data_IF_497223003397
#
_entry.id   IF_497223003397
#
_cell.length_a   1.000
_cell.length_b   1.000
_cell.length_c   1.000
_cell.angle_alpha   90.00
_cell.angle_beta   90.00
_cell.angle_gamma   90.00
#
_symmetry.space_group_name_H-M   'P 1'
#
loop_
_entity.id
_entity.type
_entity.pdbx_description
1 polymer ?
#
# COMPACT_ATOMS: atom_id res chain seq x y z
N UNK A 1 -59.03 20.62 -30.85
CA UNK A 1 -58.57 19.65 -32.15
C UNK A 1 -56.50 20.03 -32.48
N UNK A 2 -55.94 21.11 -31.86
CA UNK A 2 -55.02 21.89 -32.30
C UNK A 2 -53.69 21.30 -30.88
N UNK A 3 -53.75 21.57 -30.00
CA UNK A 3 -53.47 21.57 -28.64
C UNK A 3 -53.07 20.28 -28.40
N UNK A 4 -53.71 19.31 -28.72
CA UNK A 4 -53.29 17.52 -28.39
C UNK A 4 -52.25 17.24 -29.28
N UNK A 5 -52.08 17.82 -30.64
CA UNK A 5 -50.99 17.38 -31.40
C UNK A 5 -49.69 17.83 -30.76
N UNK A 6 -49.73 19.25 -30.01
CA UNK A 6 -48.24 19.93 -30.07
C UNK A 6 -47.48 19.25 -28.86
N UNK A 7 -48.87 18.74 -28.02
CA UNK A 7 -48.05 18.40 -26.37
C UNK A 7 -47.50 16.35 -26.97
N UNK A 8 -48.07 15.79 -27.67
CA UNK A 8 -47.72 14.48 -28.26
C UNK A 8 -46.17 15.14 -28.74
N UNK A 9 -45.85 16.26 -30.25
CA UNK A 9 -44.32 16.64 -30.85
C UNK A 9 -43.93 16.70 -29.36
N UNK A 10 -44.04 17.33 -28.53
CA UNK A 10 -42.94 17.72 -27.44
C UNK A 10 -42.75 16.96 -26.40
N UNK A 11 -43.57 15.83 -26.14
CA UNK A 11 -43.38 14.53 -25.93
C UNK A 11 -42.11 13.78 -26.60
N UNK A 12 -42.43 13.55 -27.61
CA UNK A 12 -41.46 12.33 -28.48
C UNK A 12 -40.58 12.87 -28.86
N UNK A 13 -39.96 14.83 -29.06
CA UNK A 13 -38.76 15.25 -28.74
C UNK A 13 -38.33 14.76 -27.65
N UNK A 14 -38.86 15.26 -26.80
CA UNK A 14 -38.34 15.14 -24.92
C UNK A 14 -37.88 13.73 -24.98
N UNK A 15 -38.37 13.10 -25.03
CA UNK A 15 -38.20 11.30 -24.86
C UNK A 15 -37.10 10.63 -25.96
N UNK A 16 -37.06 11.40 -27.35
CA UNK A 16 -36.05 11.06 -28.09
C UNK A 16 -34.48 11.69 -27.93
N UNK A 17 -34.84 12.65 -27.46
CA UNK A 17 -33.22 13.76 -26.07
C UNK A 17 -32.95 12.77 -25.32
N UNK A 18 -33.59 12.80 -24.43
CA UNK A 18 -33.33 12.50 -22.78
C UNK A 18 -33.01 10.91 -23.53
N UNK A 19 -33.07 9.90 -24.45
CA UNK A 19 -32.96 8.55 -24.82
C UNK A 19 -31.84 8.90 -25.36
N UNK A 20 -31.17 9.91 -26.21
CA UNK A 20 -30.08 9.77 -26.75
C UNK A 20 -29.07 10.74 -26.01
N UNK A 21 -29.56 11.33 -25.00
CA UNK A 21 -28.58 11.61 -23.40
C UNK A 21 -28.04 10.41 -22.60
N UNK A 22 -29.14 9.79 -22.31
CA UNK A 22 -29.10 8.55 -21.50
C UNK A 22 -28.19 8.08 -22.29
N UNK A 23 -28.30 7.40 -23.23
CA UNK A 23 -26.94 6.53 -23.76
C UNK A 23 -25.80 6.90 -24.23
N UNK A 24 -25.89 8.04 -24.41
CA UNK A 24 -24.06 9.11 -24.72
C UNK A 24 -23.94 9.10 -23.05
N UNK A 25 -24.41 9.25 -22.37
CA UNK A 25 -23.71 9.09 -20.69
C UNK A 25 -23.78 7.75 -20.16
N UNK A 26 -24.58 6.39 -21.11
CA UNK A 26 -24.33 5.15 -20.51
C UNK A 26 -23.35 4.34 -21.67
N UNK A 27 -22.84 5.52 -22.30
CA UNK A 27 -21.36 4.63 -23.63
C UNK A 27 -19.93 5.37 -22.74
N UNK A 28 -20.50 6.81 -22.48
CA UNK A 28 -19.59 7.16 -21.75
C UNK A 28 -18.99 6.44 -20.21
N UNK A 29 -20.24 5.97 -19.86
CA UNK A 29 -20.26 5.28 -18.62
C UNK A 29 -19.10 4.06 -18.61
N UNK A 30 -19.34 3.50 -19.61
CA UNK A 30 -18.69 2.03 -20.43
C UNK A 30 -17.31 2.45 -20.95
N UNK A 31 -17.34 4.18 -21.31
CA UNK A 31 -15.61 4.04 -21.98
C UNK A 31 -14.43 3.73 -20.64
N UNK A 32 -14.20 2.62 -20.79
CA UNK A 32 -12.82 1.86 -20.19
C UNK A 32 -13.06 2.88 -18.65
N UNK A 33 -13.39 1.62 -17.85
CA UNK A 33 -13.24 1.73 -16.04
C UNK A 33 -11.42 1.31 -16.38
N UNK A 34 -10.66 2.16 -16.60
CA UNK A 34 -9.43 2.75 -15.95
C UNK A 34 -9.83 2.67 -14.80
N UNK A 35 -9.58 1.67 -13.66
CA UNK A 35 -9.95 2.42 -12.25
C UNK A 35 -9.26 3.62 -12.09
N UNK A 36 -8.75 3.61 -11.21
CA UNK A 36 -8.37 5.60 -11.09
C UNK A 36 -7.00 5.11 -9.92
N UNK A 37 -6.17 6.00 -10.95
CA UNK A 37 -4.84 5.50 -11.04
C UNK A 37 -4.09 5.28 -9.58
N UNK A 38 -3.00 4.08 -9.46
CA UNK A 38 -2.46 4.02 -8.15
C UNK A 38 -1.25 5.19 -8.71
N UNK A 39 -0.40 4.46 -7.94
CA UNK A 39 1.00 5.32 -7.65
C UNK A 39 1.88 5.43 -9.38
N UNK A 40 1.95 4.70 -10.13
CA UNK A 40 2.45 4.43 -11.59
C UNK A 40 1.29 5.56 -12.23
N UNK A 41 0.09 5.40 -12.20
CA UNK A 41 -0.56 6.91 -12.67
C UNK A 41 -0.68 8.03 -12.41
N UNK A 42 0.33 8.41 -11.18
CA UNK A 42 0.31 9.73 -10.32
C UNK A 42 1.53 10.43 -11.46
N UNK A 43 0.72 11.32 -12.50
CA UNK A 43 1.40 11.98 -13.18
C UNK A 43 1.31 13.63 -12.73
N UNK A 44 2.57 13.91 -11.87
CA UNK A 44 2.72 14.82 -11.05
C UNK A 44 3.66 15.41 -11.33
N UNK A 45 4.05 16.52 -10.34
CA UNK A 45 5.66 17.11 -9.84
C UNK A 45 5.89 16.41 -8.69
N UNK A 46 5.79 15.01 -8.61
CA UNK A 46 6.67 13.76 -7.83
C UNK A 46 7.71 13.77 -7.37
N UNK A 47 8.28 14.08 -8.36
CA UNK A 47 10.00 13.73 -8.63
C UNK A 47 10.70 15.40 -8.98
N UNK A 48 11.14 16.35 -7.95
CA UNK A 48 11.37 17.44 -7.81
C UNK A 48 12.81 17.19 -8.01
N UNK A 49 13.54 17.32 -8.93
CA UNK A 49 15.05 17.31 -8.92
C UNK A 49 15.45 18.11 -7.50
N UNK A 50 16.68 17.71 -6.91
CA UNK A 50 16.74 18.76 -5.80
C UNK A 50 15.65 19.47 -5.09
N UNK A 51 15.13 18.75 -4.35
CA UNK A 51 14.03 19.28 -3.27
C UNK A 51 14.46 20.49 -1.83
N UNK A 52 14.62 21.50 -2.11
CA UNK A 52 15.12 22.10 -0.66
C UNK A 52 14.72 21.62 0.18
N UNK A 53 13.15 20.52 0.53
CA UNK A 53 13.44 19.98 1.74
C UNK A 53 13.62 18.81 2.42
N UNK A 54 13.98 17.47 0.88
CA UNK A 54 13.79 16.63 1.47
C UNK A 54 15.08 15.55 0.93
N UNK A 55 16.15 15.25 0.96
CA UNK A 55 17.81 15.02 0.32
C UNK A 55 17.37 13.80 -0.14
N UNK A 56 17.88 13.35 -1.17
CA UNK A 56 17.67 12.33 -1.95
C UNK A 56 18.78 11.09 -1.73
N UNK A 57 18.42 10.18 -1.36
CA UNK A 57 19.34 9.17 -0.05
C UNK A 57 18.84 7.83 -1.15
N UNK A 58 20.48 7.13 -1.75
CA UNK A 58 20.31 5.68 -2.21
C UNK A 58 20.01 4.73 -0.95
N UNK A 59 18.35 4.64 -1.14
CA UNK A 59 18.80 3.93 0.33
C UNK A 59 18.82 2.03 -0.26
N UNK A 60 18.22 2.11 -1.35
CA UNK A 60 18.22 1.08 -2.12
C UNK A 60 20.34 0.40 -1.76
N UNK A 61 21.16 0.73 -1.91
CA UNK A 61 22.60 0.60 -1.84
C UNK A 61 23.06 0.62 -0.50
N UNK A 62 22.07 1.48 0.43
CA UNK A 62 22.62 1.38 1.97
C UNK A 62 22.96 0.17 2.58
N UNK A 63 24.19 -0.10 3.26
CA UNK A 63 24.17 -0.75 4.22
C UNK A 63 24.45 -0.57 6.26
N UNK A 64 23.80 -1.71 6.74
CA UNK A 64 23.53 -1.68 8.09
C UNK A 64 24.99 -1.03 8.87
N UNK A 65 24.89 -0.41 10.02
CA UNK A 65 26.23 -0.22 10.50
C UNK A 65 25.59 -0.35 11.67
N UNK A 66 26.60 0.52 12.85
CA UNK A 66 26.17 0.08 14.28
C UNK A 66 25.20 1.12 14.79
N UNK A 67 24.60 1.66 14.18
CA UNK A 67 22.83 2.62 14.47
C UNK A 67 21.94 2.17 13.52
N UNK A 68 22.33 1.72 11.73
CA UNK A 68 21.42 1.49 11.20
C UNK A 68 21.27 0.17 10.71
N UNK A 69 20.06 -0.45 11.03
CA UNK A 69 19.98 -1.77 9.92
C UNK A 69 18.68 -1.62 9.50
N UNK A 70 19.15 -1.99 8.34
CA UNK A 70 18.83 -2.12 6.55
C UNK A 70 18.35 -3.33 5.93
N UNK A 71 17.66 -3.81 5.16
CA UNK A 71 17.68 -4.82 4.57
C UNK A 71 18.25 -3.88 3.08
N UNK A 72 19.19 -4.08 2.59
CA UNK A 72 20.29 -4.22 1.65
C UNK A 72 19.59 -4.46 0.21
N UNK A 73 19.85 -3.72 -0.79
CA UNK A 73 19.05 -3.99 -2.34
C UNK A 73 17.73 -4.40 -2.12
N UNK A 74 16.71 -3.79 -1.49
CA UNK A 74 15.16 -4.26 -1.20
C UNK A 74 14.92 -3.57 -1.88
N UNK A 75 14.22 -3.92 -3.51
CA UNK A 75 13.46 -3.13 -4.45
C UNK A 75 12.08 -3.28 -4.71
N UNK A 76 11.75 -1.55 -4.70
CA UNK A 76 10.38 -1.14 -4.23
C UNK A 76 9.48 -1.41 -5.79
N UNK A 77 8.42 -1.31 -5.69
CA UNK A 77 6.83 -1.39 -6.70
C UNK A 77 6.32 -0.38 -6.37
N UNK A 78 5.64 0.66 -7.32
CA UNK A 78 5.04 1.14 -7.63
C UNK A 78 3.43 0.43 -7.99
N UNK A 79 2.38 0.88 -6.90
CA UNK A 79 0.74 0.53 -7.03
C UNK A 79 0.27 0.64 -8.67
N UNK A 80 -0.14 -0.20 -9.22
CA UNK A 80 -1.21 0.32 -11.01
C UNK A 80 -2.25 0.51 -10.12
N UNK A 81 -3.09 0.44 -9.11
CA UNK A 81 -4.53 0.81 -8.67
C UNK A 81 -4.45 2.16 -7.38
N UNK A 82 -5.68 2.37 -7.14
CA UNK A 82 -5.67 2.64 -5.74
C UNK A 82 -6.21 1.67 -4.70
N UNK A 83 -6.36 0.47 -4.98
CA UNK A 83 -6.20 -0.33 -3.66
C UNK A 83 -5.18 -1.57 -3.65
N UNK A 84 -4.48 -1.58 -4.74
CA UNK A 84 -3.61 -2.90 -4.63
C UNK A 84 -2.19 -2.54 -3.65
N UNK A 85 -2.08 -1.90 -2.28
CA UNK A 85 -1.31 -1.93 -1.68
C UNK A 85 -0.63 -2.91 -0.77
N UNK A 86 -1.53 -3.97 -0.53
CA UNK A 86 -1.30 -5.04 0.12
C UNK A 86 -0.53 -6.17 -1.09
N UNK A 87 -1.05 -5.98 -2.43
CA UNK A 87 -0.64 -7.14 -3.44
C UNK A 87 0.84 -6.73 -3.66
N UNK A 88 1.02 -5.79 -3.81
CA UNK A 88 2.31 -4.86 -4.26
C UNK A 88 3.51 -5.23 -2.59
N UNK A 89 2.95 -4.88 -1.87
CA UNK A 89 3.57 -4.76 -0.05
C UNK A 89 4.34 -6.33 -0.64
N UNK A 90 3.44 -7.40 -0.98
CA UNK A 90 3.79 -9.06 -0.41
C UNK A 90 4.39 -9.27 -1.65
N UNK A 91 4.38 -8.24 -2.52
CA UNK A 91 5.12 -8.43 -3.90
C UNK A 91 6.99 -8.19 -4.12
N UNK A 92 6.58 -7.23 -3.52
CA UNK A 92 8.34 -6.51 -2.69
C UNK A 92 8.58 -7.74 -2.24
N UNK A 93 8.35 -8.23 -1.04
CA UNK A 93 8.66 -8.96 0.05
C UNK A 93 8.93 -10.38 -1.03
N UNK A 94 8.07 -11.25 -1.89
CA UNK A 94 8.79 -12.22 -2.56
C UNK A 94 9.45 -11.71 -3.61
N UNK A 95 10.10 -10.67 -3.95
CA UNK A 95 10.78 -10.46 -4.88
C UNK A 95 12.48 -10.35 -4.03
N UNK A 96 12.50 -9.77 -3.28
CA UNK A 96 13.04 -9.93 -2.16
C UNK A 96 14.11 -11.08 -1.46
N UNK A 97 13.23 -11.81 -1.04
CA UNK A 97 13.21 -13.24 -0.16
C UNK A 97 13.77 -14.24 -1.47
N UNK A 98 12.97 -14.13 -3.02
CA UNK A 98 13.18 -15.10 -3.59
C UNK A 98 14.12 -14.72 -4.81
N UNK A 99 14.73 -13.47 -4.90
CA UNK A 99 15.21 -12.91 -5.94
C UNK A 99 14.78 -12.32 -6.95
N UNK A 100 13.49 -13.05 -7.51
CA UNK A 100 12.20 -12.58 -8.69
C UNK A 100 10.76 -12.70 -7.85
N UNK A 101 10.00 -11.95 -8.18
CA UNK A 101 8.60 -12.05 -8.44
C UNK A 101 8.12 -12.95 -8.86
N UNK A 102 6.73 -13.66 -8.21
CA UNK A 102 6.42 -15.08 -8.55
C UNK A 102 5.27 -14.97 -9.46
N UNK A 103 4.08 -13.66 -9.12
CA UNK A 103 3.29 -13.35 -9.83
C UNK A 103 3.26 -12.21 -9.91
N UNK A 104 2.28 -11.56 -11.06
CA UNK A 104 2.16 -10.00 -11.34
C UNK A 104 0.85 -9.42 -10.55
N UNK A 105 0.97 -8.54 -10.54
CA UNK A 105 0.34 -7.15 -8.93
C UNK A 105 -1.26 -7.77 -9.27
N UNK A 106 -1.77 -7.55 -10.72
CA UNK A 106 -3.25 -8.52 -10.18
C UNK A 106 -3.99 -9.82 -10.34
N UNK A 107 -2.39 -10.46 -10.52
CA UNK A 107 -2.47 -12.01 -10.27
C UNK A 107 -2.72 -12.52 -8.72
N UNK A 108 -1.77 -11.35 -7.78
CA UNK A 108 -1.55 -11.31 -6.61
C UNK A 108 -2.51 -10.67 -6.07
N UNK A 109 -3.31 -9.86 -6.32
CA UNK A 109 -4.85 -9.08 -5.99
C UNK A 109 -5.77 -10.63 -6.32
N UNK A 110 -6.07 -11.08 -7.01
CA UNK A 110 -7.14 -11.79 -7.74
C UNK A 110 -6.54 -13.22 -6.45
N UNK A 111 -5.53 -13.59 -6.51
CA UNK A 111 -5.20 -14.65 -5.31
C UNK A 111 -6.09 -14.46 -3.96
N UNK A 112 -5.61 -12.75 -3.26
CA UNK A 112 -6.01 -12.63 -1.97
C UNK A 112 -7.63 -12.30 -1.84
N UNK A 113 -8.11 -11.77 -3.13
CA UNK A 113 -9.67 -11.64 -3.25
C UNK A 113 -9.60 -10.11 -2.90
N UNK A 114 -8.15 -9.10 -2.94
CA UNK A 114 -8.51 -7.63 -3.05
C UNK A 114 -9.61 -6.83 -4.05
N UNK A 115 -9.96 -5.88 -3.06
CA UNK A 115 -10.87 -5.27 -4.04
C UNK A 115 -11.01 -3.65 -3.60
N UNK A 116 -11.39 -2.73 -4.93
CA UNK A 116 -11.63 -1.43 -4.58
C UNK A 116 -12.24 -0.81 -3.29
N UNK A 117 -13.35 -1.75 -2.56
CA UNK A 117 -13.99 -1.35 -1.31
C UNK A 117 -13.57 -1.16 -0.02
N UNK A 118 -12.39 -2.53 -0.22
CA UNK A 118 -11.73 -2.93 1.27
C UNK A 118 -10.00 -3.26 1.56
N UNK A 119 -10.34 -2.71 -0.27
CA UNK A 119 -8.24 -3.17 -0.29
C UNK A 119 -7.97 -4.39 0.05
N UNK A 120 -7.06 -4.79 0.89
CA UNK A 120 -6.32 -6.17 1.18
C UNK A 120 -6.17 -6.52 3.03
N UNK A 121 -7.10 -8.01 3.39
CA UNK A 121 -7.40 -7.68 4.93
C UNK A 121 -5.86 -8.22 4.84
N UNK A 122 -5.04 -8.66 6.45
CA UNK A 122 -4.12 -9.22 6.71
C UNK A 122 -4.39 -10.95 6.36
N UNK A 123 -6.04 -11.65 6.57
CA UNK A 123 -6.12 -13.01 6.13
C UNK A 123 -6.35 -13.45 4.79
N UNK A 124 -6.39 -12.31 4.33
CA UNK A 124 -6.21 -12.35 2.48
C UNK A 124 -4.66 -12.81 2.11
N UNK A 125 -3.68 -11.14 2.81
CA UNK A 125 -2.17 -11.57 2.35
C UNK A 125 -1.76 -12.52 3.11
N UNK A 126 -2.30 -13.65 4.14
CA UNK A 126 -2.31 -14.76 4.38
C UNK A 126 -2.16 -15.62 3.58
N UNK A 127 -3.81 -15.78 3.47
CA UNK A 127 -3.84 -16.58 2.03
C UNK A 127 -3.23 -16.54 0.78
N UNK A 128 -2.58 -15.96 0.45
CA UNK A 128 -1.60 -15.40 -0.86
C UNK A 128 -0.34 -16.39 -0.51
N UNK A 129 0.47 -16.07 0.68
CA UNK A 129 1.55 -16.39 1.24
C UNK A 129 1.58 -18.31 1.34
N UNK A 130 0.30 -18.44 1.91
CA UNK A 130 -0.13 -19.95 1.80
C UNK A 130 -0.49 -20.36 0.57
N UNK A 131 -0.56 -19.81 -0.43
CA UNK A 131 -0.83 -20.35 -1.90
C UNK A 131 0.44 -20.36 -2.50
N UNK A 132 1.20 -19.64 -2.09
CA UNK A 132 2.44 -19.81 -2.78
C UNK A 132 3.33 -21.24 -2.40
N UNK A 133 3.34 -21.53 -0.89
CA UNK A 133 3.86 -22.46 0.13
C UNK A 133 4.85 -21.25 0.90
N UNK A 134 4.51 -20.51 1.44
CA UNK A 134 5.45 -19.86 2.49
C UNK A 134 4.72 -19.72 4.04
N UNK A 135 5.93 -19.78 4.88
CA UNK A 135 5.51 -19.55 6.42
C UNK A 135 5.02 -18.41 6.50
N UNK A 136 4.06 -18.17 7.49
CA UNK A 136 3.76 -16.65 7.72
C UNK A 136 3.56 -16.32 9.37
N UNK A 137 3.87 -15.43 10.20
CA UNK A 137 3.41 -14.78 11.07
C UNK A 137 2.64 -13.78 11.01
N UNK A 138 1.52 -13.65 11.67
CA UNK A 138 0.82 -12.15 11.57
C UNK A 138 -0.14 -11.81 12.52
N UNK A 139 -0.84 -10.88 12.62
CA UNK A 139 -1.79 -10.57 13.61
C UNK A 139 -2.86 -11.20 13.50
N UNK A 140 -3.22 -11.95 13.06
CA UNK A 140 -4.30 -12.59 12.76
C UNK A 140 -4.29 -14.01 13.62
N UNK A 141 -3.09 -14.16 14.01
CA UNK A 141 -2.69 -15.52 14.95
C UNK A 141 -1.74 -15.22 16.21
N UNK A 142 -1.50 -13.83 16.35
CA UNK A 142 -0.30 -13.32 17.04
C UNK A 142 -0.47 -11.83 17.69
N UNK A 143 -0.22 -11.89 18.79
CA UNK A 143 -0.38 -10.34 18.99
C UNK A 143 0.44 -9.51 18.85
N UNK A 144 0.02 -8.20 18.63
CA UNK A 144 1.01 -7.21 18.13
C UNK A 144 1.58 -6.49 19.39
N UNK A 145 2.76 -5.46 19.07
CA UNK A 145 3.26 -5.37 20.42
C UNK A 145 2.74 -3.78 20.71
N UNK A 146 2.56 -4.12 21.90
CA UNK A 146 1.53 -3.38 22.82
C UNK A 146 2.58 -1.47 23.05
N UNK A 147 3.32 -1.79 23.48
CA UNK A 147 4.17 -0.93 23.70
C UNK A 147 5.30 -0.05 23.03
N UNK A 148 5.71 0.93 23.03
CA UNK A 148 6.43 1.51 22.19
C UNK A 148 8.19 0.59 21.59
N UNK A 149 8.72 0.67 22.88
CA UNK A 149 9.90 -0.57 23.25
C UNK A 149 9.29 -1.70 22.94
N UNK A 150 8.07 -2.47 22.82
CA UNK A 150 8.25 -4.05 22.14
C UNK A 150 7.99 -3.74 20.70
N UNK A 151 7.30 -2.57 20.22
CA UNK A 151 7.41 -2.44 18.90
C UNK A 151 8.95 -2.04 18.10
N UNK A 152 10.02 -1.48 19.04
CA UNK A 152 11.31 -1.98 18.27
C UNK A 152 11.74 -3.13 18.49
N UNK A 153 11.63 -3.40 19.92
CA UNK A 153 12.20 -5.20 19.82
C UNK A 153 11.82 -6.14 18.42
N UNK A 154 10.43 -5.61 18.55
CA UNK A 154 9.78 -6.73 17.21
C UNK A 154 10.44 -6.13 15.87
N UNK A 155 10.72 -4.88 15.58
CA UNK A 155 11.37 -4.17 14.44
C UNK A 155 12.47 -4.86 14.06
N UNK A 156 13.28 -4.40 15.00
CA UNK A 156 15.05 -5.07 15.22
C UNK A 156 15.38 -6.39 15.14
N UNK A 157 14.42 -7.23 15.76
CA UNK A 157 14.41 -8.63 15.89
C UNK A 157 14.27 -9.31 14.44
N UNK A 158 13.16 -8.63 13.69
CA UNK A 158 13.07 -8.98 12.59
C UNK A 158 13.76 -8.70 11.31
N UNK A 159 14.33 -7.38 11.14
CA UNK A 159 15.29 -6.80 10.52
C UNK A 159 16.49 -7.47 10.78
N UNK A 160 16.98 -8.05 11.86
CA UNK A 160 18.25 -9.16 12.47
C UNK A 160 17.79 -9.98 11.70
N UNK A 161 17.04 -10.94 11.25
CA UNK A 161 16.86 -11.93 10.84
C UNK A 161 16.22 -12.12 9.24
N UNK A 162 16.73 -10.35 8.72
CA UNK A 162 16.50 -10.63 7.50
C UNK A 162 15.16 -10.83 7.24
N UNK A 163 14.32 -10.50 7.43
CA UNK A 163 12.67 -10.28 7.74
C UNK A 163 11.85 -9.58 7.54
N UNK A 164 11.65 -9.07 6.57
CA UNK A 164 10.78 -7.59 5.65
C UNK A 164 9.45 -7.45 6.61
N UNK A 165 8.89 -6.48 7.36
CA UNK A 165 7.74 -6.20 7.97
C UNK A 165 6.42 -5.45 7.39
N UNK A 166 5.58 -6.61 6.95
CA UNK A 166 3.97 -5.83 5.83
C UNK A 166 3.51 -5.58 6.92
N UNK A 167 3.30 -3.78 7.25
CA UNK A 167 2.33 -3.38 8.06
C UNK A 167 0.98 -2.59 7.35
N UNK A 168 0.25 -2.32 7.84
CA UNK A 168 -0.53 -1.43 7.90
C UNK A 168 -1.11 -0.18 8.38
N UNK A 169 -1.37 0.69 8.22
CA UNK A 169 -1.40 2.16 8.65
C UNK A 169 -2.43 3.35 8.05
N UNK A 170 -2.49 3.95 9.13
CA UNK A 170 -4.04 5.00 8.68
C UNK A 170 -3.84 5.94 7.48
N UNK A 171 -3.07 5.79 6.73
CA UNK A 171 -2.60 6.67 5.80
C UNK A 171 -4.07 6.15 4.70
N UNK A 172 -4.52 7.37 4.43
CA UNK A 172 -5.82 7.59 3.42
C UNK A 172 -7.06 6.60 3.65
N UNK A 173 -7.06 6.11 5.37
CA UNK A 173 -8.11 5.43 6.07
C UNK A 173 -7.21 3.99 5.83
N UNK A 174 -6.42 3.57 5.33
CA UNK A 174 -5.83 2.10 5.83
C UNK A 174 -4.88 1.94 4.49
N UNK A 175 -3.64 1.82 4.83
CA UNK A 175 -2.70 1.70 3.73
C UNK A 175 -1.55 0.43 3.93
N UNK A 176 -1.05 -0.40 3.06
CA UNK A 176 -0.23 -1.39 3.28
C UNK A 176 1.40 -0.96 2.65
N UNK A 177 2.73 -0.86 3.39
CA UNK A 177 3.78 -1.11 3.81
C UNK A 177 4.62 -1.92 4.32
N UNK A 178 5.89 -2.29 3.81
CA UNK A 178 6.75 -3.04 4.41
C UNK A 178 8.27 -2.15 5.40
N UNK A 179 8.29 -2.53 6.33
CA UNK A 179 9.78 -1.76 7.03
C UNK A 179 10.47 -2.82 6.58
N UNK A 180 11.70 -2.47 6.21
CA UNK A 180 12.63 -2.51 5.53
C UNK A 180 14.12 -2.05 6.13
N UNK A 181 13.53 -1.08 7.16
CA UNK A 181 15.04 -0.50 7.88
C UNK A 181 14.84 0.04 9.10
N UNK A 182 16.40 0.18 9.85
CA UNK A 182 15.20 1.42 11.50
C UNK A 182 16.75 1.79 11.70
N UNK A 183 16.42 3.05 11.92
CA UNK A 183 18.14 3.45 12.59
C UNK A 183 17.81 4.34 13.71
N UNK A 184 18.72 4.30 14.76
CA UNK A 184 18.65 4.99 16.07
C UNK A 184 19.15 6.55 16.01
N UNK A 185 18.99 6.93 14.84
CA UNK A 185 20.42 8.26 14.68
C UNK A 185 21.39 8.20 15.42
N UNK A 186 21.73 7.24 16.40
CA UNK A 186 22.96 7.50 16.78
C UNK A 186 22.73 7.97 18.16
N UNK A 187 21.82 8.19 18.91
CA UNK A 187 21.05 9.24 20.30
C UNK A 187 21.16 7.58 20.71
N UNK A 188 20.50 8.26 22.28
CA UNK A 188 20.46 7.83 23.52
C UNK A 188 18.56 7.48 23.65
N UNK A 189 17.73 8.42 22.83
CA UNK A 189 16.71 9.01 22.88
C UNK A 189 16.18 8.18 21.50
N UNK A 190 15.34 7.56 21.83
CA UNK A 190 14.14 6.49 20.93
C UNK A 190 13.17 7.45 20.26
N UNK A 191 12.71 8.92 20.38
CA UNK A 191 11.51 9.86 20.28
C UNK A 191 12.37 10.46 18.58
N UNK A 192 13.55 10.28 18.23
CA UNK A 192 14.07 10.44 17.55
C UNK A 192 14.37 9.23 16.25
N UNK A 193 14.34 8.03 16.49
CA UNK A 193 14.32 6.86 15.76
C UNK A 193 13.46 6.79 14.25
N UNK A 194 14.53 6.61 13.04
CA UNK A 194 12.77 6.35 12.20
C UNK A 194 13.13 4.97 11.34
N UNK A 195 12.08 4.85 10.83
CA UNK A 195 11.97 3.63 9.73
C UNK A 195 11.86 3.64 8.49
N UNK A 196 12.75 2.84 7.54
CA UNK A 196 12.89 2.86 6.39
C UNK A 196 11.79 1.86 5.94
N UNK A 197 10.89 2.91 4.80
CA UNK A 197 9.20 1.98 4.15
C UNK A 197 9.65 1.91 2.99
N UNK A 198 9.16 0.42 2.54
CA UNK A 198 8.66 0.22 0.94
C UNK A 198 7.10 0.70 0.88
N UNK A 199 7.71 1.41 0.38
CA UNK A 199 5.72 1.86 0.03
C UNK A 199 5.21 2.13 -1.56
N UNK A 200 4.79 0.89 -1.76
CA UNK A 200 3.80 0.99 -2.89
C UNK A 200 3.13 2.56 -3.14
N UNK A 201 2.71 3.03 -2.74
CA UNK A 201 2.06 4.57 -2.98
C UNK A 201 3.33 5.48 -2.35
N UNK A 202 3.74 5.87 -2.82
CA UNK A 202 4.90 6.83 -2.65
C UNK A 202 5.02 8.06 -3.17
N UNK A 203 4.53 9.01 -2.68
CA UNK A 203 3.78 10.06 -3.00
C UNK A 203 5.06 11.69 -2.05
N UNK A 204 5.72 10.98 -1.25
CA UNK A 204 5.96 12.15 0.08
C UNK A 204 6.72 12.66 0.15
N UNK A 205 8.29 12.39 -0.73
CA UNK A 205 9.86 13.39 -0.11
C UNK A 205 10.25 13.96 -1.50
N UNK A 206 9.22 14.17 -2.65
CA UNK A 206 9.49 14.67 -4.24
C UNK A 206 9.88 13.83 -4.73
N UNK A 207 9.96 12.23 -4.61
CA UNK A 207 10.65 11.42 -5.20
C UNK A 207 9.50 10.34 -5.28
N UNK A 208 8.98 9.74 -6.56
CA UNK A 208 8.71 8.54 -6.16
C UNK A 208 9.17 7.30 -6.65
N UNK A 209 10.21 7.05 -5.64
CA UNK A 209 11.36 6.34 -5.70
C UNK A 209 10.78 4.48 -5.12
N UNK A 210 9.39 4.93 -4.40
CA UNK A 210 8.96 3.75 -3.52
C UNK A 210 9.55 3.69 -2.07
N UNK A 211 10.27 4.16 -1.70
CA UNK A 211 10.90 4.71 -0.32
C UNK A 211 11.06 5.77 0.65
N UNK A 212 10.46 5.06 1.73
CA UNK A 212 9.68 6.86 2.46
C UNK A 212 10.72 6.18 3.82
N UNK A 213 11.02 7.60 4.93
CA UNK A 213 11.51 7.68 5.82
C UNK A 213 10.21 8.31 6.34
N UNK A 214 10.18 7.39 8.02
CA UNK A 214 9.24 8.28 9.04
C UNK A 214 9.60 7.81 10.45
N UNK A 215 9.33 8.79 11.50
CA UNK A 215 9.31 8.96 12.78
C UNK A 215 9.19 7.19 13.01
N UNK A 216 9.53 6.15 13.79
CA UNK A 216 9.38 5.39 14.34
C UNK A 216 8.12 4.76 15.23
N UNK A 217 8.43 6.35 16.50
CA UNK A 217 7.39 6.76 17.73
C UNK A 217 6.00 6.97 16.64
N UNK A 218 6.43 8.03 15.89
CA UNK A 218 4.87 8.40 14.82
C UNK A 218 4.22 7.45 14.51
N UNK A 219 5.31 6.57 13.74
CA UNK A 219 4.48 5.36 12.88
C UNK A 219 3.53 4.26 13.75
N UNK A 220 4.42 3.93 15.23
CA UNK A 220 3.78 3.25 16.25
C UNK A 220 2.68 3.88 16.69
N UNK A 221 2.27 5.21 17.18
CA UNK A 221 0.85 5.70 17.21
C UNK A 221 -0.08 5.74 16.24
N UNK A 222 0.16 5.76 15.19
CA UNK A 222 -0.20 5.79 13.65
C UNK A 222 -1.07 4.16 13.30
N UNK A 223 -0.42 3.11 13.82
CA UNK A 223 -0.65 1.91 13.25
C UNK A 223 -2.06 1.15 13.63
N UNK A 224 -2.65 1.77 12.79
CA UNK A 224 -4.11 1.69 13.01
C UNK A 224 -5.15 1.72 11.33
N UNK A 225 -5.66 0.71 11.61
CA UNK A 225 -6.83 1.26 10.11
C UNK A 225 -8.00 1.70 10.68
N UNK A 226 -8.61 2.94 9.97
CA UNK A 226 -9.61 4.04 10.05
C UNK A 226 -11.00 3.48 9.39
N UNK A 227 -10.66 2.99 8.10
CA UNK A 227 -11.98 2.90 7.23
C UNK A 227 -12.23 1.61 6.48
N UNK A 228 -11.19 0.47 6.54
CA UNK A 228 -11.41 -0.57 5.54
C UNK A 228 -11.72 -1.54 5.93
N UNK A 229 -11.22 -1.84 7.30
CA UNK A 229 -11.41 -2.83 8.18
C UNK A 229 -12.57 -3.10 9.17
N UNK A 230 -13.14 -3.73 9.94
CA UNK A 230 -13.63 -3.99 10.62
C UNK A 230 -12.91 -3.33 12.06
N UNK A 231 -13.46 -3.00 12.80
CA UNK A 231 -13.25 -2.37 14.11
C UNK A 231 -12.55 -3.34 15.32
N UNK A 232 -12.72 -5.10 14.90
CA UNK A 232 -12.10 -5.39 15.55
C UNK A 232 -10.65 -5.56 14.96
N UNK A 233 -10.36 -5.69 14.06
CA UNK A 233 -8.97 -5.76 12.98
C UNK A 233 -8.23 -4.48 12.47
N UNK A 234 -8.76 -3.21 13.53
CA UNK A 234 -8.43 -2.16 13.07
C UNK A 234 -7.08 -1.72 13.67
N UNK A 235 -6.32 -2.59 14.56
CA UNK A 235 -5.61 -2.30 15.74
C UNK A 235 -4.14 -2.99 14.96
N UNK A 236 -2.96 -2.58 14.59
CA UNK A 236 -1.78 -2.74 14.48
C UNK A 236 -1.93 -3.97 13.42
N UNK A 237 -1.79 -3.92 12.06
CA UNK A 237 -2.21 -4.94 11.11
C UNK A 237 -0.72 -5.26 11.33
N UNK A 238 -0.13 -6.46 10.99
CA UNK A 238 1.04 -7.11 10.44
C UNK A 238 1.25 -8.34 9.71
N UNK A 239 2.53 -8.39 9.03
CA UNK A 239 2.54 -9.74 8.37
C UNK A 239 4.16 -9.84 8.27
N UNK A 240 4.20 -11.07 8.71
CA UNK A 240 6.23 -11.34 8.13
C UNK A 240 5.82 -12.84 7.61
N UNK A 241 6.65 -12.79 6.71
CA UNK A 241 6.85 -14.38 5.38
C UNK A 241 8.24 -14.67 5.02
N UNK A 242 8.23 -16.02 4.90
CA UNK A 242 9.18 -16.72 4.64
C UNK A 242 8.84 -17.65 3.69
N UNK A 243 9.91 -18.13 2.45
CA UNK A 243 9.66 -19.79 2.15
C UNK A 243 10.19 -20.33 3.12
N UNK A 244 9.38 -21.66 2.64
CA UNK A 244 9.46 -23.15 3.70
C UNK A 244 10.70 -23.19 3.52
N UNK A 245 11.36 -24.14 4.35
CA UNK A 245 12.86 -24.77 4.60
C UNK A 245 12.39 -26.13 3.77
#
# INVERSE_FOLDING_TARGET
>A
MSKIKTILLTLACGALLGGLFVTLNHSSLFASEEEPGGAKQFVGKVDIKNSPYFPQLDIYNMKSNDNLLILSNFKTQQQNTGYTCGPVAANMVVQYLNGKPLQEEMEIAKIMGTNKFNGTTTKEMVKYFDHIGWETKSSVKNVAPETYEDFLKFVTSNLKDNTPIIVENVDWGGHWRVIIGYDTMGTVHTGDDVLFMADPFDTTDHLQDGYNIISAERFFYMWFDHQLFKKADQNKQWLTAKPKK
#
